data_IF_305642114742
#
_entry.id   IF_305642114742
#
_cell.length_a   1.000
_cell.length_b   1.000
_cell.length_c   1.000
_cell.angle_alpha   90.00
_cell.angle_beta   90.00
_cell.angle_gamma   90.00
#
_symmetry.space_group_name_H-M   'P 1'
#
loop_
_entity.id
_entity.type
_entity.pdbx_description
1 polymer ?
#
# COMPACT_ATOMS: atom_id res chain seq x y z
N UNK A 1 -6.62 10.11 -15.98
CA UNK A 1 -6.98 11.88 -15.46
C UNK A 1 -6.33 11.44 -14.07
N UNK A 2 -5.52 12.96 -13.72
CA UNK A 2 -4.80 13.33 -12.18
C UNK A 2 -5.90 13.55 -11.18
N UNK A 3 -5.43 13.15 -10.31
CA UNK A 3 -5.37 14.45 -8.82
C UNK A 3 -4.59 14.46 -8.00
N UNK A 4 -4.60 15.43 -7.14
CA UNK A 4 -3.12 16.01 -6.04
C UNK A 4 -4.56 15.74 -4.85
N UNK A 5 -3.57 15.26 -3.80
CA UNK A 5 -4.40 15.10 -2.59
C UNK A 5 -3.14 15.56 -1.19
N UNK A 6 -3.62 16.15 -0.56
CA UNK A 6 -2.90 16.51 0.87
C UNK A 6 -2.69 15.46 1.48
N UNK A 7 -1.55 15.96 2.88
CA UNK A 7 -1.32 14.84 3.67
C UNK A 7 -2.50 14.81 4.26
N UNK A 8 -3.29 13.18 5.05
CA UNK A 8 -4.49 12.86 5.82
C UNK A 8 -5.63 12.84 4.71
N UNK A 9 -6.10 13.29 3.44
CA UNK A 9 -6.63 12.87 2.49
C UNK A 9 -6.74 11.97 1.88
N UNK A 10 -8.13 11.29 2.01
CA UNK A 10 -8.60 9.66 1.74
C UNK A 10 -8.33 9.80 -0.10
N UNK A 11 -7.78 9.07 -0.45
CA UNK A 11 -8.36 9.11 -2.42
C UNK A 11 -9.20 8.21 -2.38
N UNK A 12 -9.46 6.87 -1.42
CA UNK A 12 -10.62 6.03 -1.43
C UNK A 12 -11.05 5.65 -0.32
N UNK A 13 -12.04 4.90 0.18
CA UNK A 13 -12.00 4.56 1.20
C UNK A 13 -13.17 3.43 1.22
N UNK A 14 -12.75 2.71 2.45
CA UNK A 14 -12.89 0.91 2.73
C UNK A 14 -14.53 0.97 2.35
N UNK A 15 -15.05 -0.08 1.36
CA UNK A 15 -16.51 0.00 1.26
C UNK A 15 -16.72 0.82 0.14
N UNK A 16 -15.87 1.61 -0.30
CA UNK A 16 -16.49 2.17 -1.92
C UNK A 16 -16.74 1.33 -2.62
N UNK A 17 -17.18 1.68 -3.83
CA UNK A 17 -17.63 0.80 -5.01
C UNK A 17 -16.92 0.87 -6.39
N UNK A 18 -16.00 2.08 -6.31
CA UNK A 18 -15.63 2.81 -7.22
C UNK A 18 -14.44 1.59 -7.89
N UNK A 19 -14.77 1.38 -9.04
CA UNK A 19 -13.43 0.68 -10.19
C UNK A 19 -12.14 1.14 -10.61
N UNK A 20 -11.84 2.20 -10.14
CA UNK A 20 -10.85 3.05 -10.27
C UNK A 20 -9.37 2.31 -10.08
N UNK A 21 -8.40 2.28 -10.90
CA UNK A 21 -7.01 2.17 -10.62
C UNK A 21 -5.80 3.30 -10.39
N UNK A 22 -5.06 3.11 -9.44
CA UNK A 22 -4.35 4.44 -9.27
C UNK A 22 -2.71 4.48 -9.67
N UNK A 23 -1.82 4.96 -10.42
CA UNK A 23 -0.65 4.90 -10.58
C UNK A 23 -0.06 5.97 -9.28
N UNK A 24 0.50 6.09 -8.72
CA UNK A 24 1.42 7.06 -7.56
C UNK A 24 2.36 7.91 -8.38
N UNK A 25 1.80 8.61 -8.67
CA UNK A 25 3.11 9.80 -9.64
C UNK A 25 3.94 10.66 -8.67
N UNK A 26 3.55 11.10 -7.48
CA UNK A 26 4.24 11.52 -6.35
C UNK A 26 3.55 11.57 -4.60
N UNK A 27 4.80 11.32 -3.75
CA UNK A 27 4.57 11.42 -2.46
C UNK A 27 4.31 9.88 -2.27
N UNK A 28 3.32 9.52 -0.79
CA UNK A 28 3.54 8.19 -0.45
C UNK A 28 1.96 8.21 0.07
N UNK A 29 1.57 7.11 0.30
CA UNK A 29 0.66 6.62 -0.03
C UNK A 29 -0.16 5.59 1.30
N UNK A 30 -0.31 5.28 2.43
CA UNK A 30 -0.80 4.15 3.27
C UNK A 30 -2.02 3.95 2.82
N UNK A 31 -1.93 2.26 2.62
CA UNK A 31 -3.23 1.82 2.59
C UNK A 31 -3.69 1.01 4.51
N UNK A 32 -4.96 1.70 4.98
CA UNK A 32 -5.24 1.04 5.84
C UNK A 32 -6.66 0.40 6.08
N UNK A 33 -6.97 -0.33 7.28
CA UNK A 33 -7.88 -1.26 7.62
C UNK A 33 -8.48 -0.98 9.11
N UNK A 34 -10.10 -0.18 8.77
CA UNK A 34 -10.57 -0.48 10.66
C UNK A 34 -11.62 -1.75 10.72
N UNK A 35 -10.83 -2.10 11.71
CA UNK A 35 -11.90 -3.06 12.11
C UNK A 35 -13.03 -2.37 13.12
N UNK A 36 -14.18 -3.89 13.27
CA UNK A 36 -15.15 -3.00 14.21
C UNK A 36 -14.88 -2.18 15.34
N UNK A 37 -13.77 -2.12 15.92
CA UNK A 37 -14.05 -1.75 17.75
C UNK A 37 -12.88 -0.15 17.00
N UNK A 38 -12.70 0.04 15.85
CA UNK A 38 -12.25 1.73 15.44
C UNK A 38 -10.71 1.47 15.50
N UNK A 39 -9.89 0.11 15.77
CA UNK A 39 -8.50 -0.40 15.67
C UNK A 39 -8.50 0.19 13.91
N UNK A 40 -7.47 1.02 13.79
CA UNK A 40 -6.96 1.31 12.66
C UNK A 40 -5.53 0.14 12.26
N UNK A 41 -5.60 -0.56 11.12
CA UNK A 41 -4.56 -1.48 11.10
C UNK A 41 -3.64 -1.12 10.05
N UNK A 42 -2.47 -0.60 9.67
CA UNK A 42 -1.96 -0.76 8.30
C UNK A 42 -1.39 -1.41 7.60
N UNK A 43 -1.94 -1.92 6.53
CA UNK A 43 -1.77 -2.98 5.75
C UNK A 43 -0.16 -2.94 4.84
N UNK A 44 -0.22 -1.54 4.30
CA UNK A 44 0.85 -1.41 3.58
C UNK A 44 1.20 0.04 2.90
N UNK A 45 2.68 0.92 2.85
CA UNK A 45 3.06 2.21 2.58
C UNK A 45 3.30 2.06 0.95
N UNK A 46 2.70 2.96 -0.02
CA UNK A 46 2.74 2.88 -1.67
C UNK A 46 3.69 3.92 -1.53
N UNK A 47 4.76 3.83 -2.81
CA UNK A 47 5.52 5.40 -2.95
C UNK A 47 5.25 5.32 -4.61
N UNK A 48 6.11 6.66 -5.31
CA UNK A 48 6.61 6.52 -6.29
C UNK A 48 6.41 5.09 -7.18
N UNK A 49 5.78 4.99 -7.89
CA UNK A 49 5.71 4.35 -9.51
C UNK A 49 4.62 2.63 -8.74
N UNK A 50 4.25 3.28 -7.50
CA UNK A 50 3.48 2.21 -7.28
C UNK A 50 1.96 1.64 -7.62
N UNK A 51 1.32 0.96 -7.64
CA UNK A 51 -0.14 0.73 -8.40
C UNK A 51 -0.95 0.44 -6.71
N UNK A 52 -2.27 1.01 -6.60
CA UNK A 52 -3.17 0.73 -5.33
C UNK A 52 -5.03 1.21 -6.19
N UNK A 53 -5.51 -0.02 -5.16
CA UNK A 53 -6.45 0.01 -5.73
C UNK A 53 -6.91 -1.13 -7.20
N UNK A 54 -6.33 -2.00 -7.51
CA UNK A 54 -6.46 -3.02 -8.05
C UNK A 54 -7.53 -3.82 -8.00
N UNK A 55 -7.44 -4.54 -6.83
CA UNK A 55 -8.75 -5.35 -6.42
C UNK A 55 -10.06 -5.05 -7.30
N UNK A 56 -10.61 -4.33 -6.84
CA UNK A 56 -11.94 -4.63 -7.13
C UNK A 56 -12.03 -4.00 -9.11
N UNK A 57 -11.12 -3.76 -9.59
CA UNK A 57 -10.47 -3.39 -10.75
C UNK A 57 -10.55 -5.22 -11.56
N UNK A 58 -9.93 -5.78 -10.97
CA UNK A 58 -9.62 -7.09 -11.79
C UNK A 58 -10.24 -8.55 -10.82
N UNK A 59 -11.04 -8.32 -9.89
CA UNK A 59 -11.94 -9.13 -9.55
C UNK A 59 -13.01 -9.10 -10.28
N UNK A 60 -13.47 -10.53 -10.59
CA UNK A 60 -14.17 -10.51 -11.65
C UNK A 60 -15.87 -10.56 -11.31
N UNK A 61 -16.07 -10.57 -9.73
CA UNK A 61 -17.58 -10.64 -9.31
C UNK A 61 -17.32 -9.07 -8.89
N UNK A 62 -16.55 -8.17 -9.29
CA UNK A 62 -16.05 -6.43 -8.21
C UNK A 62 -16.31 -6.59 -7.06
N UNK A 63 -16.36 -5.59 -6.28
CA UNK A 63 -16.84 -5.79 -5.29
C UNK A 63 -16.14 -4.05 -4.32
N UNK A 64 -16.34 -3.79 -3.31
CA UNK A 64 -15.93 -2.74 -2.39
C UNK A 64 -14.56 -2.77 -2.59
N UNK A 65 -13.93 -1.52 -2.03
CA UNK A 65 -12.46 -1.50 -1.41
C UNK A 65 -12.47 -2.12 -0.21
N UNK A 66 -11.31 -3.01 -0.11
CA UNK A 66 -10.84 -3.85 0.72
C UNK A 66 -10.06 -2.75 2.20
N UNK A 67 -9.99 -1.70 1.59
CA UNK A 67 -9.09 -0.78 2.50
C UNK A 67 -9.28 0.57 1.78
N UNK A 68 -8.75 1.74 3.05
CA UNK A 68 -8.75 3.03 2.67
C UNK A 68 -7.22 3.06 2.14
N UNK A 69 -7.15 4.17 1.38
CA UNK A 69 -5.55 4.46 0.67
C UNK A 69 -5.74 5.96 0.89
N UNK A 70 -4.65 6.36 2.21
CA UNK A 70 -4.65 7.39 2.81
C UNK A 70 -3.24 8.41 2.65
N UNK A 71 -3.46 10.07 1.85
CA UNK A 71 -2.19 10.16 1.42
C UNK A 71 -1.48 10.51 3.10
N UNK A 72 -0.12 10.71 2.85
CA UNK A 72 1.10 10.67 3.77
C UNK A 72 2.12 11.92 3.90
N UNK A 73 1.50 12.83 2.47
CA UNK A 73 2.21 13.59 1.93
C UNK A 73 1.47 14.78 1.58
N UNK A 74 2.18 16.09 2.06
CA UNK A 74 1.12 17.13 1.09
C UNK A 74 1.20 17.43 -0.21
N UNK A 75 1.98 16.43 -0.92
CA UNK A 75 2.23 16.58 -2.00
C UNK A 75 1.99 15.62 -3.22
N UNK A 76 1.11 14.54 -2.88
CA UNK A 76 0.58 13.26 -3.37
C UNK A 76 -0.42 13.16 -4.31
N UNK A 77 0.23 13.22 -5.47
CA UNK A 77 -0.15 13.03 -7.03
C UNK A 77 -0.50 11.31 -7.60
N UNK A 78 -1.46 11.49 -8.07
CA UNK A 78 -1.74 10.45 -8.43
C UNK A 78 -2.22 9.98 -9.96
N UNK A 79 -2.46 9.59 -11.15
CA UNK A 79 -2.79 8.88 -12.16
C UNK A 79 -3.91 8.06 -11.75
N UNK A 80 -5.18 8.13 -12.11
CA UNK A 80 -6.32 7.18 -12.00
C UNK A 80 -6.87 6.88 -13.60
N UNK A 81 -7.15 5.74 -13.55
CA UNK A 81 -7.97 4.74 -14.90
C UNK A 81 -9.21 4.71 -14.36
N UNK A 82 -10.17 4.45 -14.99
CA UNK A 82 -11.64 3.78 -14.84
C UNK A 82 -11.03 1.97 -15.55
N UNK A 83 -11.95 1.58 -14.98
CA UNK A 83 -11.78 -0.01 -15.19
C UNK A 83 -11.81 -0.18 -16.68
N UNK A 84 -13.08 0.36 -17.51
CA UNK A 84 -13.21 0.11 -18.90
C UNK A 84 -11.89 0.46 -19.33
N UNK A 85 -11.37 1.95 -19.08
CA UNK A 85 -10.64 2.37 -20.08
C UNK A 85 -9.01 1.85 -19.82
N UNK A 86 -8.90 1.39 -18.53
CA UNK A 86 -7.61 0.26 -18.27
C UNK A 86 -7.88 -0.98 -18.96
N UNK A 87 -9.11 -1.28 -19.43
CA UNK A 87 -8.77 -2.54 -20.07
C UNK A 87 -8.32 -2.69 -21.50
N UNK A 88 -9.22 -1.77 -22.15
CA UNK A 88 -8.89 -0.84 -23.40
C UNK A 88 -7.75 -0.52 -23.67
N UNK A 89 -6.89 0.22 -22.59
CA UNK A 89 -5.64 0.39 -22.88
C UNK A 89 -4.86 -0.84 -22.46
N UNK A 90 -4.94 -1.73 -22.06
CA UNK A 90 -3.95 -3.31 -21.56
C UNK A 90 -4.59 -3.76 -22.99
N UNK A 91 -5.02 -4.33 -23.89
CA UNK A 91 -5.81 -4.69 -25.12
C UNK A 91 -4.64 -4.10 -26.17
N UNK A 92 -4.13 -2.75 -25.88
CA UNK A 92 -3.62 -2.34 -27.23
C UNK A 92 -2.12 -2.40 -26.21
N UNK A 93 -1.79 -2.45 -25.17
CA UNK A 93 -0.50 -2.68 -24.51
C UNK A 93 -0.70 -3.70 -23.78
N UNK A 94 -0.37 -5.17 -24.33
CA UNK A 94 -0.17 -6.35 -23.98
C UNK A 94 0.90 -6.95 -22.52
N UNK A 95 1.96 -6.41 -23.18
CA UNK A 95 2.93 -6.01 -22.29
C UNK A 95 2.76 -5.55 -20.60
N UNK A 96 2.23 -4.51 -21.04
CA UNK A 96 1.92 -3.94 -19.49
C UNK A 96 1.15 -5.28 -19.05
N UNK A 97 0.28 -5.15 -19.16
CA UNK A 97 -0.98 -6.35 -18.61
C UNK A 97 0.01 -7.66 -18.16
N UNK A 98 1.16 -7.98 -18.62
CA UNK A 98 2.07 -8.76 -17.75
C UNK A 98 3.13 -8.45 -16.85
N UNK A 99 3.60 -7.07 -17.05
CA UNK A 99 4.75 -6.41 -15.75
C UNK A 99 3.63 -6.22 -14.84
N UNK A 100 1.80 -6.34 -15.09
CA UNK A 100 1.12 -6.02 -13.95
C UNK A 100 1.13 -7.23 -13.07
N UNK A 101 0.95 -8.39 -14.01
CA UNK A 101 0.60 -9.67 -13.20
C UNK A 101 2.08 -10.20 -12.50
N UNK A 102 3.43 -9.90 -13.06
CA UNK A 102 4.36 -10.00 -12.32
C UNK A 102 4.32 -9.04 -10.52
N UNK A 103 4.08 -7.82 -10.64
CA UNK A 103 3.72 -6.88 -9.68
C UNK A 103 2.58 -7.80 -8.43
N UNK A 104 1.68 -8.24 -9.17
CA UNK A 104 0.82 -8.72 -8.11
C UNK A 104 0.86 -10.43 -7.47
N UNK A 105 2.23 -10.92 -8.27
CA UNK A 105 2.42 -12.01 -8.19
C UNK A 105 4.09 -11.60 -6.98
N UNK A 106 4.34 -10.80 -7.29
CA UNK A 106 5.34 -10.22 -5.98
C UNK A 106 4.56 -9.88 -4.46
N UNK A 107 3.51 -9.39 -4.76
CA UNK A 107 2.32 -9.20 -3.70
C UNK A 107 2.34 -10.10 -3.48
N UNK A 108 1.59 -11.19 -4.02
CA UNK A 108 1.21 -12.12 -3.08
C UNK A 108 2.59 -13.02 -2.76
N UNK A 109 3.90 -13.27 -3.03
CA UNK A 109 4.73 -13.81 -2.37
C UNK A 109 4.99 -12.51 -0.77
N UNK A 110 4.84 -11.59 -1.14
CA UNK A 110 5.02 -10.54 0.31
C UNK A 110 4.09 -11.02 1.20
N UNK A 111 3.07 -10.93 0.79
CA UNK A 111 1.55 -11.61 1.79
C UNK A 111 2.11 -13.03 2.05
N UNK A 112 1.94 -13.63 1.70
CA UNK A 112 2.56 -15.25 1.97
C UNK A 112 3.95 -15.09 3.52
N UNK A 113 4.67 -13.82 3.31
CA UNK A 113 5.63 -14.48 3.83
C UNK A 113 5.34 -13.70 5.11
N UNK A 114 4.54 -12.26 5.17
CA UNK A 114 4.19 -12.02 5.96
C UNK A 114 2.98 -13.02 7.36
N UNK A 115 2.30 -13.80 6.53
CA UNK A 115 1.61 -14.59 7.14
C UNK A 115 2.57 -15.71 8.02
N UNK A 116 3.90 -16.57 7.02
CA UNK A 116 4.77 -16.88 7.78
C UNK A 116 5.25 -16.39 9.02
N UNK A 117 5.66 -14.71 9.05
CA UNK A 117 6.35 -14.16 9.92
C UNK A 117 5.27 -14.06 11.30
N UNK A 118 3.91 -13.57 11.06
CA UNK A 118 3.30 -13.99 12.17
C UNK A 118 3.08 -15.15 12.44
N UNK A 119 3.63 -16.42 12.05
CA UNK A 119 3.43 -17.56 12.85
C UNK A 119 4.64 -18.16 13.43
N UNK A 120 5.56 -17.79 12.41
CA UNK A 120 6.94 -18.31 12.89
C UNK A 120 7.70 -17.38 13.87
N UNK A 121 8.07 -15.81 13.53
CA UNK A 121 8.90 -15.12 14.06
C UNK A 121 7.95 -14.37 15.45
N UNK A 122 9.15 -14.56 16.64
CA UNK A 122 8.54 -13.75 17.27
C UNK A 122 8.58 -12.10 17.37
N UNK A 123 7.72 -11.16 18.49
CA UNK A 123 7.59 -9.94 18.70
C UNK A 123 9.23 -9.32 17.80
N UNK A 124 10.04 -9.06 18.60
CA UNK A 124 11.24 -8.75 18.50
C UNK A 124 12.01 -8.61 17.00
N UNK A 125 11.72 -9.85 16.70
CA UNK A 125 11.99 -10.63 15.13
C UNK A 125 11.22 -9.44 14.57
N UNK A 126 10.05 -9.15 13.78
CA UNK A 126 9.17 -8.83 13.43
C UNK A 126 9.50 -7.61 13.20
N UNK A 127 9.74 -6.92 14.40
CA UNK A 127 10.17 -5.31 14.30
C UNK A 127 10.80 -4.99 13.53
N UNK A 128 12.28 -5.89 13.97
CA UNK A 128 14.15 -5.99 13.27
C UNK A 128 13.13 -5.77 11.72
N UNK A 129 12.71 -6.88 11.49
CA UNK A 129 12.16 -7.11 9.77
C UNK A 129 11.52 -5.82 9.11
N UNK A 130 10.63 -5.10 10.10
CA UNK A 130 10.05 -3.77 9.89
C UNK A 130 10.46 -3.22 9.52
N UNK A 131 11.89 -2.56 10.43
CA UNK A 131 12.05 -1.44 10.44
C UNK A 131 13.50 -1.85 9.35
N UNK A 132 14.13 -2.80 8.50
CA UNK A 132 14.86 -3.01 7.82
C UNK A 132 14.22 -2.98 6.50
N UNK A 133 12.95 -3.24 6.79
CA UNK A 133 12.08 -3.07 4.99
C UNK A 133 12.33 -1.47 4.88
N UNK A 134 11.55 -0.74 5.80
CA UNK A 134 11.24 0.49 6.14
C UNK A 134 13.04 1.58 5.70
N UNK A 135 14.00 0.99 6.03
CA UNK A 135 15.23 1.66 5.71
C UNK A 135 15.65 1.38 4.46
N UNK A 136 15.53 -0.07 3.71
CA UNK A 136 15.63 -0.54 2.87
C UNK A 136 14.58 0.56 1.70
N UNK A 137 13.41 0.76 1.71
CA UNK A 137 12.81 1.38 0.65
C UNK A 137 12.67 2.55 0.92
N UNK A 138 13.19 3.72 2.51
CA UNK A 138 13.31 4.86 2.67
C UNK A 138 14.37 5.49 3.25
N UNK A 139 14.88 4.77 3.51
CA UNK A 139 16.38 5.20 4.69
C UNK A 139 16.98 6.06 3.31
N UNK A 140 17.69 7.12 3.96
CA UNK A 140 18.65 7.96 3.09
C UNK A 140 20.20 8.46 3.82
N UNK A 141 20.83 7.69 2.99
CA UNK A 141 22.12 8.13 3.88
C UNK A 141 23.19 9.25 4.50
N UNK A 142 22.91 9.55 5.97
CA UNK A 142 23.37 10.13 6.38
C UNK A 142 24.86 9.65 7.26
N UNK A 143 25.72 11.14 7.61
CA UNK A 143 27.01 10.65 8.98
C UNK A 143 26.97 9.55 9.24
N UNK A 144 25.90 9.19 9.85
CA UNK A 144 26.02 8.43 11.50
C UNK A 144 25.17 7.17 11.29
N UNK A 145 24.79 6.34 9.77
CA UNK A 145 24.19 5.76 9.38
C UNK A 145 23.00 6.20 8.29
N UNK A 146 21.77 5.29 8.93
CA UNK A 146 20.41 5.27 7.80
C UNK A 146 18.90 6.46 8.64
N UNK A 147 18.72 7.38 8.35
CA UNK A 147 17.61 8.25 8.56
C UNK A 147 16.55 7.45 7.72
N UNK A 148 15.49 7.34 8.21
CA UNK A 148 14.37 6.64 7.49
C UNK A 148 13.14 7.88 7.96
N UNK A 149 12.80 8.56 7.09
CA UNK A 149 11.38 9.50 7.08
C UNK A 149 10.46 8.96 6.87
N UNK A 150 9.49 7.99 7.72
CA UNK A 150 8.47 7.51 7.80
C UNK A 150 7.17 7.73 7.64
N UNK A 151 7.38 9.22 8.56
CA UNK A 151 5.80 9.74 8.26
C UNK A 151 4.27 8.96 9.05
N UNK A 152 5.04 7.84 9.87
CA UNK A 152 4.31 7.25 10.60
C UNK A 152 4.18 7.24 12.09
N UNK A 153 2.76 7.74 12.63
CA UNK A 153 2.46 7.73 13.95
C UNK A 153 3.26 6.27 14.69
N UNK A 154 3.16 6.59 16.05
CA UNK A 154 3.88 5.79 17.04
C UNK A 154 3.19 4.06 16.87
N UNK A 155 1.70 4.69 17.06
CA UNK A 155 0.26 3.80 17.12
C UNK A 155 0.51 2.98 15.50
N UNK A 156 0.85 3.86 13.98
CA UNK A 156 1.02 2.85 13.16
C UNK A 156 1.84 2.09 12.97
N UNK A 157 3.05 2.50 13.39
CA UNK A 157 4.59 1.59 13.38
C UNK A 157 4.43 0.67 14.42
N UNK A 158 3.57 0.37 15.42
CA UNK A 158 3.12 -0.76 16.46
C UNK A 158 2.35 -1.36 15.07
N UNK A 159 1.60 -0.91 14.80
CA UNK A 159 0.49 -2.03 13.82
C UNK A 159 0.87 -2.54 12.18
N UNK A 160 1.88 -1.79 11.41
CA UNK A 160 3.01 -2.55 10.84
C UNK A 160 3.10 -3.39 10.84
N UNK A 161 2.90 -4.38 10.29
CA UNK A 161 3.09 -5.99 10.01
C UNK A 161 2.56 -6.83 11.09
N UNK A 162 1.47 -6.15 11.92
CA UNK A 162 1.05 -6.76 13.10
C UNK A 162 2.44 -7.06 14.44
N UNK A 163 3.43 -6.41 13.92
CA UNK A 163 4.92 -6.38 14.93
C UNK A 163 4.53 -6.14 16.08
N UNK A 164 3.41 -5.70 16.98
CA UNK A 164 3.38 -5.39 17.96
C UNK A 164 2.04 -5.86 19.34
N UNK A 165 0.85 -6.36 18.59
CA UNK A 165 -0.06 -6.92 19.55
C UNK A 165 0.38 -8.44 19.73
N UNK A 166 0.17 -8.81 21.44
CA UNK A 166 0.05 -10.07 21.14
C UNK A 166 -1.60 -10.21 21.46
N UNK A 167 -1.77 -11.36 21.56
CA UNK A 167 -3.39 -11.67 21.31
C UNK A 167 -4.22 -11.23 22.50
#
# INVERSE_FOLDING_TARGET
QHAEYSKGDYIFREGDTDHRMYLLERGRVKLIRQSSDRRVQLLSIHAYGEVLGEIPVFDPHGGPRTASAVAMTSDTKVVWLEHDALFAWLDEHPRVAVDMLQVLAHRMRDNNERISELVFMDVPGRLAKTLLNLASRFGEPVEAGLKVPHDLTQEEMRQYRGSLTEP
#
